data_IF_208004373764
#
_entry.id   IF_208004373764
#
_cell.length_a   1.000
_cell.length_b   1.000
_cell.length_c   1.000
_cell.angle_alpha   90.00
_cell.angle_beta   90.00
_cell.angle_gamma   90.00
#
_symmetry.space_group_name_H-M   'P 1'
#
loop_
_entity.id
_entity.type
_entity.pdbx_description
1 polymer ?
#
# COMPACT_ATOMS: atom_id res chain seq x y z
N UNK A 1 32.18 6.93 63.77
CA UNK A 1 30.51 6.40 63.70
C UNK A 1 30.51 7.21 62.12
N UNK A 2 30.70 6.18 61.09
CA UNK A 2 29.78 6.86 60.08
C UNK A 2 29.60 5.72 58.89
N UNK A 3 28.50 4.90 59.55
CA UNK A 3 28.36 3.87 58.41
C UNK A 3 26.94 4.13 58.31
N UNK A 4 25.90 5.11 58.93
CA UNK A 4 24.87 5.59 58.45
C UNK A 4 24.79 6.37 56.86
N UNK A 5 25.55 7.21 56.43
CA UNK A 5 25.76 8.33 55.34
C UNK A 5 26.26 7.81 54.48
N UNK A 6 27.20 6.17 54.84
CA UNK A 6 27.40 5.80 53.51
C UNK A 6 26.15 4.52 52.63
N UNK A 7 25.35 4.20 53.60
CA UNK A 7 24.39 3.26 53.38
C UNK A 7 23.16 4.11 52.70
N UNK A 8 23.20 5.53 52.83
CA UNK A 8 22.11 6.12 52.44
C UNK A 8 22.77 6.76 50.93
N UNK A 9 23.70 6.91 50.37
CA UNK A 9 24.73 7.02 49.12
C UNK A 9 24.36 6.25 48.59
N UNK A 10 24.81 4.53 48.88
CA UNK A 10 24.30 3.82 48.18
C UNK A 10 22.94 3.00 47.87
N UNK A 11 21.81 3.26 48.67
CA UNK A 11 20.54 3.26 48.34
C UNK A 11 20.22 4.24 47.82
N UNK A 12 20.45 5.63 47.24
CA UNK A 12 20.26 6.59 46.62
C UNK A 12 20.92 6.65 45.67
N UNK A 13 22.05 5.66 44.96
CA UNK A 13 22.55 5.18 43.64
C UNK A 13 21.64 4.02 43.19
N UNK A 14 21.05 3.21 43.98
CA UNK A 14 20.58 2.40 43.71
C UNK A 14 19.03 2.59 43.06
N UNK A 15 18.61 3.55 43.48
CA UNK A 15 17.22 4.29 43.38
C UNK A 15 17.68 4.94 42.27
N UNK A 16 18.69 5.90 41.93
CA UNK A 16 18.92 6.57 40.83
C UNK A 16 18.50 5.41 39.52
N UNK A 17 19.66 4.43 39.68
CA UNK A 17 19.84 3.46 38.57
C UNK A 17 18.84 2.54 38.15
N UNK A 18 17.95 2.55 39.36
CA UNK A 18 16.59 1.79 39.07
C UNK A 18 15.74 2.51 38.48
N UNK A 19 15.46 3.79 38.67
CA UNK A 19 14.47 4.77 38.55
C UNK A 19 15.13 5.12 36.87
N UNK A 20 16.18 5.21 36.41
CA UNK A 20 16.65 5.53 35.09
C UNK A 20 17.03 4.22 34.31
N UNK A 21 16.36 3.04 34.57
CA UNK A 21 16.90 2.17 34.16
C UNK A 21 15.10 1.79 33.34
N UNK A 22 14.15 2.03 34.81
CA UNK A 22 12.85 2.00 34.10
C UNK A 22 12.36 3.15 33.25
N UNK A 23 12.65 3.92 33.31
CA UNK A 23 12.65 5.47 32.60
C UNK A 23 13.09 4.57 30.80
N UNK A 24 14.01 4.50 31.06
CA UNK A 24 14.60 4.01 29.80
C UNK A 24 14.05 3.06 28.97
N UNK A 25 13.76 1.87 29.72
CA UNK A 25 12.54 0.96 28.83
C UNK A 25 11.21 1.14 28.96
N UNK A 26 10.77 2.41 30.02
CA UNK A 26 9.45 2.79 29.22
C UNK A 26 9.46 3.56 27.55
N UNK A 27 10.64 4.29 27.62
CA UNK A 27 10.70 5.08 26.43
C UNK A 27 11.31 4.51 25.10
N UNK A 28 12.00 3.53 25.27
CA UNK A 28 12.13 2.17 24.24
C UNK A 28 10.69 1.68 24.33
N UNK A 29 9.90 1.12 24.96
CA UNK A 29 8.61 0.58 24.69
C UNK A 29 7.71 1.61 24.09
N UNK A 30 8.00 2.82 24.11
CA UNK A 30 7.18 3.89 23.54
C UNK A 30 7.43 4.06 22.22
N UNK A 31 8.85 4.00 21.80
CA UNK A 31 9.04 3.79 20.54
C UNK A 31 8.92 2.86 19.76
N UNK A 32 9.19 1.57 20.47
CA UNK A 32 8.47 0.43 19.57
C UNK A 32 7.32 0.65 19.21
N UNK A 33 6.00 0.73 20.24
CA UNK A 33 4.55 1.08 19.96
C UNK A 33 4.69 2.34 18.88
N UNK A 34 5.45 3.48 18.52
CA UNK A 34 5.36 3.94 17.51
C UNK A 34 4.99 3.73 16.03
N UNK A 35 6.74 2.81 16.30
CA UNK A 35 6.82 2.42 14.86
C UNK A 35 6.31 1.09 14.60
N UNK A 36 5.56 0.36 15.49
CA UNK A 36 4.69 -0.65 15.05
C UNK A 36 3.33 0.10 14.19
N UNK A 37 3.08 0.84 15.28
CA UNK A 37 1.37 1.83 14.39
C UNK A 37 1.51 2.53 13.30
N UNK A 38 2.91 3.14 12.93
CA UNK A 38 3.30 3.62 11.62
C UNK A 38 3.51 2.49 10.69
N UNK A 39 4.33 1.24 10.94
CA UNK A 39 4.05 0.09 9.80
C UNK A 39 2.40 -0.49 9.46
N UNK A 40 1.99 -0.79 10.48
CA UNK A 40 0.46 -1.21 10.09
C UNK A 40 -0.32 0.37 9.31
N UNK A 41 -0.45 1.32 9.83
CA UNK A 41 -1.01 2.29 8.91
C UNK A 41 -0.37 2.47 7.56
N UNK A 42 1.01 2.28 7.42
CA UNK A 42 1.49 2.02 5.68
C UNK A 42 1.04 1.02 5.41
N UNK A 43 1.08 -0.01 5.67
CA UNK A 43 0.19 -1.54 5.14
C UNK A 43 -1.15 -1.42 4.51
N UNK A 44 -1.64 -0.64 5.46
CA UNK A 44 -3.68 -0.13 5.47
C UNK A 44 -3.42 0.57 4.47
N UNK A 45 -2.62 1.77 4.09
CA UNK A 45 -2.66 2.36 2.62
C UNK A 45 -2.27 1.90 1.12
N UNK A 46 -0.95 0.49 1.48
CA UNK A 46 -0.73 0.00 0.53
C UNK A 46 -1.98 -0.76 -0.27
N UNK A 47 -3.16 -1.78 1.14
CA UNK A 47 -3.98 -2.36 0.83
C UNK A 47 -4.73 -1.70 0.22
N UNK A 48 -5.24 -0.60 0.74
CA UNK A 48 -6.48 0.32 0.13
C UNK A 48 -6.01 0.90 -1.17
N UNK A 49 -4.69 1.21 -1.75
CA UNK A 49 -4.10 1.13 -3.27
C UNK A 49 -4.48 -0.02 -3.63
N UNK A 50 -4.15 -1.02 -3.19
CA UNK A 50 -4.05 -2.38 -4.27
C UNK A 50 -6.12 -2.62 -4.40
N UNK A 51 -6.66 -2.81 -3.24
CA UNK A 51 -7.98 -2.54 -3.32
C UNK A 51 -8.20 -1.57 -4.62
N UNK A 52 -8.27 -0.36 -5.02
CA UNK A 52 -8.74 0.25 -5.35
C UNK A 52 -8.05 0.06 -7.27
N UNK A 53 -6.82 -0.60 -7.28
CA UNK A 53 -6.54 -1.44 -8.26
C UNK A 53 -7.35 -2.41 -8.84
N UNK A 54 -7.38 -3.27 -8.12
CA UNK A 54 -8.27 -4.58 -8.21
C UNK A 54 -9.83 -3.86 -8.45
N UNK A 55 -10.61 -3.04 -7.97
CA UNK A 55 -11.28 -2.72 -8.31
C UNK A 55 -11.66 -1.84 -9.71
N UNK A 56 -10.82 -1.67 -10.04
CA UNK A 56 -10.48 -0.51 -11.71
C UNK A 56 -10.35 -1.75 -12.08
N UNK A 57 -9.61 -3.40 -12.05
CA UNK A 57 -9.50 -4.47 -12.95
C UNK A 57 -10.69 -4.93 -12.75
N UNK A 58 -11.78 -5.36 -11.96
CA UNK A 58 -13.12 -6.00 -12.22
C UNK A 58 -14.04 -5.26 -13.00
N UNK A 59 -13.80 -4.00 -13.25
CA UNK A 59 -14.68 -2.46 -13.74
C UNK A 59 -14.35 -3.15 -15.28
N UNK A 60 -12.53 -3.29 -15.68
CA UNK A 60 -12.31 -3.50 -17.31
C UNK A 60 -12.90 -4.80 -17.58
N UNK A 61 -12.64 -5.70 -16.97
CA UNK A 61 -13.37 -7.21 -17.29
C UNK A 61 -14.75 -6.98 -17.82
N UNK A 62 -15.95 -5.99 -16.69
CA UNK A 62 -17.19 -5.64 -17.39
C UNK A 62 -16.88 -5.30 -18.75
N UNK A 63 -16.37 -4.51 -18.58
CA UNK A 63 -16.16 -3.21 -19.51
C UNK A 63 -15.69 -4.05 -20.93
N UNK A 64 -14.83 -4.93 -21.08
CA UNK A 64 -14.88 -6.14 -22.21
C UNK A 64 -15.62 -6.88 -22.58
N UNK A 65 -16.15 -7.32 -21.55
CA UNK A 65 -18.08 -8.16 -21.28
C UNK A 65 -18.71 -7.73 -22.27
N UNK A 66 -18.92 -6.43 -22.31
CA UNK A 66 -19.89 -5.43 -22.37
C UNK A 66 -19.33 -4.77 -24.49
N UNK A 67 -18.43 -5.75 -24.75
CA UNK A 67 -18.27 -5.54 -26.16
C UNK A 67 -17.79 -4.10 -26.64
N UNK A 68 -17.17 -3.55 -25.42
CA UNK A 68 -16.39 -2.42 -25.70
C UNK A 68 -15.42 -2.17 -26.36
N UNK A 69 -14.92 -1.18 -27.42
CA UNK A 69 -13.50 -1.34 -27.28
C UNK A 69 -12.34 -0.24 -27.12
N UNK A 70 -11.08 -0.14 -27.30
CA UNK A 70 -10.54 0.76 -26.30
C UNK A 70 -9.15 0.68 -27.19
N UNK A 71 -8.65 2.57 -27.28
CA UNK A 71 -7.34 2.48 -28.19
C UNK A 71 -6.06 2.46 -26.81
N UNK A 72 -5.85 1.45 -26.74
CA UNK A 72 -4.51 1.01 -26.14
C UNK A 72 -3.14 1.91 -25.83
N UNK A 73 -3.14 2.46 -26.63
CA UNK A 73 -2.19 3.79 -26.44
C UNK A 73 -3.28 5.16 -25.96
N UNK A 74 -4.18 5.39 -25.44
CA UNK A 74 -4.84 5.94 -24.35
C UNK A 74 -5.21 5.88 -23.28
N UNK A 75 -4.75 6.44 -22.32
CA UNK A 75 -5.34 6.00 -20.43
C UNK A 75 -6.19 6.09 -20.50
N UNK A 76 -7.17 5.20 -19.77
CA UNK A 76 -8.72 5.19 -19.52
C UNK A 76 -8.79 5.60 -18.18
N UNK A 77 -9.41 6.27 -17.77
CA UNK A 77 -9.98 7.27 -16.39
C UNK A 77 -11.27 6.34 -15.86
N UNK A 78 -10.84 5.19 -15.16
CA UNK A 78 -12.26 4.99 -14.38
C UNK A 78 -12.89 5.14 -13.49
N UNK A 79 -12.21 6.14 -12.17
CA UNK A 79 -12.78 6.83 -11.44
C UNK A 79 -11.30 8.00 -11.19
N UNK A 80 -11.72 9.41 -10.99
CA UNK A 80 -11.15 10.24 -10.34
C UNK A 80 -11.53 11.17 -9.44
N UNK A 81 -11.57 10.92 -8.10
CA UNK A 81 -11.96 11.70 -7.08
C UNK A 81 -11.04 12.44 -6.52
N UNK A 82 -11.62 13.02 -5.06
CA UNK A 82 -10.31 13.70 -4.44
C UNK A 82 -9.60 12.69 -3.70
N UNK A 83 -9.60 12.02 -3.58
CA UNK A 83 -8.90 11.15 -2.78
C UNK A 83 -7.95 9.66 -3.52
N UNK A 84 -9.03 9.26 -4.53
CA UNK A 84 -8.01 8.04 -5.02
C UNK A 84 -8.46 8.48 -6.80
N UNK A 85 -7.36 8.09 -7.46
CA UNK A 85 -7.35 7.90 -8.95
C UNK A 85 -7.46 6.39 -9.18
N UNK A 86 -8.80 6.05 -10.34
CA UNK A 86 -8.22 4.54 -10.88
C UNK A 86 -8.27 4.36 -12.41
N UNK A 87 -7.58 3.77 -12.63
CA UNK A 87 -6.97 4.00 -14.48
C UNK A 87 -6.39 2.86 -15.03
N UNK A 88 -7.17 2.61 -16.33
CA UNK A 88 -6.55 1.43 -16.96
C UNK A 88 -5.57 2.16 -18.11
N UNK A 89 -3.89 1.22 -18.26
CA UNK A 89 -3.15 1.37 -19.29
C UNK A 89 -2.56 0.04 -19.50
N UNK A 90 -2.01 0.16 -20.75
CA UNK A 90 -1.61 -1.26 -21.51
C UNK A 90 -0.47 -0.57 -21.66
N UNK A 91 0.76 -1.62 -21.71
CA UNK A 91 1.88 -1.58 -22.59
C UNK A 91 2.18 -1.32 -23.92
N UNK A 92 2.91 -0.53 -24.33
CA UNK A 92 3.16 0.22 -25.87
C UNK A 92 3.34 -1.02 -26.71
N UNK A 93 3.80 -2.52 -25.96
CA UNK A 93 3.45 -2.89 -27.04
C UNK A 93 2.36 -3.68 -28.02
N UNK A 94 2.61 -3.83 -29.35
CA UNK A 94 0.98 -4.28 -29.95
C UNK A 94 1.20 -5.79 -29.83
N UNK A 95 1.83 -6.51 -28.71
CA UNK A 95 1.73 -8.07 -28.37
C UNK A 95 0.21 -8.70 -28.01
N UNK A 96 -0.13 -9.57 -28.91
CA UNK A 96 -1.13 -10.40 -28.78
C UNK A 96 -1.26 -11.80 -27.65
N UNK A 97 -1.60 -11.84 -26.42
CA UNK A 97 -2.20 -11.28 -25.42
C UNK A 97 -1.51 -9.65 -25.26
N UNK A 98 -2.11 -8.42 -25.30
CA UNK A 98 -2.08 -7.25 -24.55
C UNK A 98 -1.82 -7.59 -23.42
N UNK A 99 -0.58 -6.57 -22.77
CA UNK A 99 -0.42 -6.08 -20.94
C UNK A 99 -0.89 -4.76 -20.57
N UNK A 100 -2.40 -5.04 -19.76
CA UNK A 100 -3.13 -4.20 -19.55
C UNK A 100 -2.72 -3.81 -17.99
N UNK A 101 -2.71 -2.96 -17.17
CA UNK A 101 -2.84 -2.49 -15.89
C UNK A 101 -3.78 -1.61 -15.60
N UNK A 102 -4.48 -2.24 -14.48
CA UNK A 102 -5.50 -1.07 -13.71
C UNK A 102 -3.94 -0.84 -12.22
N UNK A 103 -4.37 0.71 -12.29
CA UNK A 103 -3.39 1.10 -11.78
C UNK A 103 -4.43 2.13 -10.21
N UNK A 104 -4.54 1.23 -9.20
CA UNK A 104 -5.28 2.44 -7.81
C UNK A 104 -4.24 3.13 -7.10
N UNK A 105 -4.40 5.13 -7.51
CA UNK A 105 -3.51 5.87 -6.63
C UNK A 105 -4.17 6.42 -5.42
N UNK A 106 -3.90 6.56 -4.11
CA UNK A 106 -3.97 6.86 -2.85
C UNK A 106 -3.37 8.39 -3.38
N UNK A 107 -4.25 9.59 -3.64
CA UNK A 107 -3.49 10.97 -3.82
C UNK A 107 -3.22 11.95 -2.91
N UNK A 108 -3.79 11.61 -1.83
CA UNK A 108 -3.20 12.08 -0.46
C UNK A 108 -2.03 11.36 0.17
N UNK A 109 -1.75 9.73 0.18
CA UNK A 109 -0.20 9.26 0.33
C UNK A 109 0.74 9.44 -0.98
N UNK A 110 0.37 9.23 -1.84
CA UNK A 110 1.15 9.24 -3.00
C UNK A 110 1.69 7.69 -3.08
N UNK A 111 0.61 6.87 -2.87
CA UNK A 111 0.64 5.58 -2.54
C UNK A 111 0.03 4.83 -3.81
N UNK A 112 0.86 3.89 -4.76
CA UNK A 112 0.37 3.37 -6.26
C UNK A 112 0.46 2.23 -6.13
N UNK A 113 -1.04 1.45 -6.53
CA UNK A 113 -0.58 -0.63 -6.23
C UNK A 113 -1.47 -0.43 -8.07
N UNK A 114 -1.24 -1.08 -8.24
CA UNK A 114 -1.30 -2.04 -9.60
C UNK A 114 -2.04 -3.46 -9.84
N UNK A 115 -2.72 -4.12 -10.43
CA UNK A 115 -3.10 -5.17 -11.07
C UNK A 115 -2.91 -5.43 -12.86
N UNK A 116 -2.43 -6.70 -13.13
CA UNK A 116 -1.66 -7.00 -13.70
C UNK A 116 -2.61 -7.87 -14.51
N UNK A 117 -3.24 -7.60 -16.13
CA UNK A 117 -4.02 -7.95 -16.78
C UNK A 117 -3.55 -8.50 -18.20
N UNK A 118 -4.24 -9.75 -18.91
CA UNK A 118 -3.67 -9.97 -20.23
C UNK A 118 -4.91 -9.95 -20.90
N UNK A 119 -5.20 -9.26 -22.35
CA UNK A 119 -6.25 -9.02 -22.94
C UNK A 119 -6.08 -9.40 -24.53
N UNK A 120 -6.64 -10.60 -24.93
CA UNK A 120 -6.72 -10.81 -26.32
C UNK A 120 -7.74 -9.72 -27.33
N UNK A 121 -7.25 -9.63 -28.23
CA UNK A 121 -8.11 -9.08 -29.17
C UNK A 121 -8.44 -9.80 -30.09
N UNK A 122 -9.92 -10.07 -30.64
CA UNK A 122 -10.35 -10.87 -31.63
C UNK A 122 -10.49 -10.21 -33.01
N UNK A 123 -10.61 -10.99 -33.83
CA UNK A 123 -10.87 -10.25 -35.28
C UNK A 123 -11.42 -9.36 -35.61
N UNK A 124 -12.57 -8.86 -34.85
CA UNK A 124 -13.92 -8.50 -34.65
C UNK A 124 -13.79 -7.32 -33.67
N UNK A 125 -11.99 -6.94 -33.35
CA UNK A 125 -12.05 -5.99 -32.46
C UNK A 125 -12.41 -6.00 -31.18
N UNK A 126 -13.08 -7.47 -30.85
CA UNK A 126 -13.65 -7.04 -29.30
C UNK A 126 -12.30 -7.76 -28.73
N UNK A 127 -12.60 -7.25 -27.35
CA UNK A 127 -11.47 -7.07 -25.77
C UNK A 127 -11.84 -8.51 -24.98
N UNK A 128 -10.93 -9.07 -25.05
CA UNK A 128 -11.40 -10.34 -23.98
C UNK A 128 -9.98 -10.69 -22.73
N UNK A 129 -10.45 -10.13 -21.28
CA UNK A 129 -9.64 -10.72 -20.37
C UNK A 129 -9.30 -12.20 -20.19
N UNK A 130 -8.11 -12.65 -20.44
CA UNK A 130 -7.81 -14.11 -20.41
C UNK A 130 -7.13 -14.48 -18.66
N UNK A 131 -6.76 -13.60 -18.49
CA UNK A 131 -6.07 -13.18 -17.04
C UNK A 131 -5.86 -12.35 -16.38
N UNK A 132 -6.26 -12.34 -15.01
CA UNK A 132 -5.70 -11.17 -14.02
C UNK A 132 -4.91 -12.20 -13.19
N UNK A 133 -3.65 -11.13 -12.54
CA UNK A 133 -2.30 -10.86 -11.86
C UNK A 133 -2.73 -10.41 -10.62
N UNK A 134 -3.40 -10.58 -9.60
CA UNK A 134 -2.66 -9.47 -8.69
C UNK A 134 -1.40 -9.81 -7.82
N UNK A 135 -0.67 -8.36 -7.99
CA UNK A 135 1.23 -8.70 -7.13
C UNK A 135 0.84 -7.84 -6.12
#
# INVERSE_FOLDING_TARGET
MNMGAHNAGFITYIAVFTMSFLLLLAFMGLRIGQICESNAVDELHLEEAHYAAQSGAHWFVGYCKAGNTWDFQKKLIVADDTDVEITIEADLSPDNPRHVMSYGKLKRHKIVSRVHMYVTVDKDNNMHVIKVKPY
#
